data_IF_729635995366
#
_entry.id   IF_729635995366
#
_cell.length_a   1.000
_cell.length_b   1.000
_cell.length_c   1.000
_cell.angle_alpha   90.00
_cell.angle_beta   90.00
_cell.angle_gamma   90.00
#
_symmetry.space_group_name_H-M   'P 1'
#
loop_
_entity.id
_entity.type
_entity.pdbx_description
1 polymer ?
#
# COMPACT_ATOMS: atom_id res chain seq x y z
N UNK A 1 23.54 -2.91 33.28
CA UNK A 1 24.14 -3.87 33.78
C UNK A 1 23.11 -5.30 32.38
N UNK A 2 23.93 -5.86 32.39
CA UNK A 2 23.15 -7.33 31.17
C UNK A 2 22.47 -7.91 32.52
N UNK A 3 21.38 -8.91 32.11
CA UNK A 3 21.17 -9.99 33.03
C UNK A 3 20.48 -10.74 31.94
N UNK A 4 21.15 -12.15 32.12
CA UNK A 4 21.38 -13.56 31.52
C UNK A 4 20.47 -14.16 32.11
N UNK A 5 18.82 -15.08 31.25
CA UNK A 5 18.61 -15.48 32.03
C UNK A 5 18.06 -17.09 31.22
N UNK A 6 18.17 -17.83 31.88
CA UNK A 6 18.04 -19.16 31.51
C UNK A 6 16.21 -19.51 31.54
N UNK A 7 16.08 -19.46 30.32
CA UNK A 7 14.49 -19.79 30.26
C UNK A 7 14.16 -21.67 30.30
N UNK A 8 13.38 -22.01 30.93
CA UNK A 8 12.96 -23.67 30.88
C UNK A 8 12.40 -24.31 29.45
N UNK A 9 13.02 -25.06 29.11
CA UNK A 9 12.21 -25.39 27.30
C UNK A 9 11.10 -25.70 27.61
N UNK A 10 10.14 -25.99 28.48
CA UNK A 10 8.58 -26.01 28.33
C UNK A 10 7.91 -24.80 28.28
N UNK A 11 8.55 -23.91 28.71
CA UNK A 11 7.62 -22.14 28.01
C UNK A 11 8.49 -21.96 26.58
N UNK A 12 7.59 -22.65 25.81
CA UNK A 12 8.07 -22.00 24.65
C UNK A 12 7.43 -20.83 24.11
N UNK A 13 6.35 -20.14 24.64
CA UNK A 13 6.26 -18.77 24.40
C UNK A 13 6.98 -17.96 24.98
N UNK A 14 7.93 -17.70 25.71
CA UNK A 14 9.00 -17.04 25.69
C UNK A 14 10.06 -16.83 25.13
N UNK A 15 10.49 -16.35 24.53
CA UNK A 15 11.96 -16.22 23.08
C UNK A 15 12.46 -15.30 22.94
N UNK A 16 11.60 -14.04 23.79
CA UNK A 16 12.44 -12.45 23.49
C UNK A 16 12.47 -11.60 24.82
N UNK A 17 13.20 -10.88 24.73
CA UNK A 17 13.44 -9.92 25.94
C UNK A 17 12.09 -9.33 26.86
N UNK A 18 11.24 -9.26 25.31
CA UNK A 18 9.54 -8.21 25.75
C UNK A 18 8.98 -9.65 26.29
N UNK A 19 9.26 -10.30 26.28
CA UNK A 19 8.13 -11.89 27.04
C UNK A 19 8.72 -11.91 28.44
N UNK A 20 9.58 -11.53 29.01
CA UNK A 20 10.81 -12.00 29.85
C UNK A 20 10.23 -10.48 30.96
N UNK A 21 10.03 -9.21 30.26
CA UNK A 21 9.41 -8.41 30.71
C UNK A 21 8.00 -8.20 31.13
N UNK A 22 7.67 -9.00 30.16
CA UNK A 22 5.63 -9.13 30.51
C UNK A 22 5.70 -10.40 31.81
N UNK A 23 6.71 -10.78 32.09
CA UNK A 23 6.31 -11.91 33.29
C UNK A 23 6.57 -11.02 34.67
N UNK A 24 7.78 -10.69 34.59
CA UNK A 24 8.28 -9.47 35.56
C UNK A 24 6.98 -8.75 35.97
N UNK A 25 6.68 -7.81 34.98
CA UNK A 25 5.80 -6.76 35.06
C UNK A 25 4.63 -7.55 36.02
N UNK A 26 3.87 -8.62 35.23
CA UNK A 26 3.13 -9.44 36.13
C UNK A 26 3.02 -9.29 37.51
N UNK A 27 4.57 -9.62 38.43
CA UNK A 27 4.52 -9.87 39.65
C UNK A 27 4.72 -8.45 39.74
N UNK A 28 5.54 -7.77 39.27
CA UNK A 28 5.79 -5.94 39.66
C UNK A 28 4.29 -5.55 40.04
N UNK A 29 3.63 -5.72 38.92
CA UNK A 29 2.32 -4.82 38.67
C UNK A 29 2.25 -3.78 37.86
N UNK A 30 1.83 -3.77 37.13
CA UNK A 30 1.74 -2.95 36.06
C UNK A 30 1.64 -1.26 36.26
N UNK A 31 0.51 -1.53 37.54
CA UNK A 31 0.64 0.14 38.14
C UNK A 31 1.36 0.97 38.83
N UNK A 32 2.49 -0.32 39.00
CA UNK A 32 3.73 0.56 39.91
C UNK A 32 4.92 0.88 38.86
N UNK A 33 4.61 0.78 37.91
CA UNK A 33 5.39 1.58 37.12
C UNK A 33 5.49 2.78 36.76
N UNK A 34 6.71 3.62 36.99
CA UNK A 34 6.58 5.11 36.93
C UNK A 34 6.22 5.26 35.27
N UNK A 35 4.38 6.52 35.06
CA UNK A 35 4.53 7.04 33.96
C UNK A 35 5.34 8.03 33.64
N UNK A 36 6.61 8.34 32.77
CA UNK A 36 7.40 9.19 32.81
C UNK A 36 6.65 10.80 32.48
N UNK A 37 6.76 11.68 33.16
CA UNK A 37 5.94 13.30 32.80
C UNK A 37 6.27 13.85 31.84
N UNK A 38 7.51 13.21 31.12
CA UNK A 38 8.06 13.88 29.99
C UNK A 38 8.37 12.78 29.24
N UNK A 39 8.50 13.35 27.65
CA UNK A 39 8.64 12.57 26.35
C UNK A 39 9.93 13.13 25.61
N UNK A 40 10.85 12.39 25.98
CA UNK A 40 12.30 12.67 25.35
C UNK A 40 12.32 12.14 23.85
N UNK A 41 12.46 12.89 22.94
CA UNK A 41 12.70 12.70 21.63
C UNK A 41 12.93 13.36 20.77
N UNK A 42 13.90 12.65 20.01
CA UNK A 42 14.34 14.07 19.60
C UNK A 42 13.55 14.18 17.65
N UNK A 43 12.99 16.02 17.82
CA UNK A 43 12.12 15.67 16.62
C UNK A 43 12.71 16.10 15.40
N UNK A 44 13.14 15.58 14.61
CA UNK A 44 13.92 15.98 13.29
C UNK A 44 12.54 16.58 12.18
N UNK A 45 12.66 18.07 12.05
CA UNK A 45 11.74 19.07 10.82
C UNK A 45 12.67 18.47 9.93
N UNK A 46 11.94 17.70 9.11
CA UNK A 46 12.40 17.55 7.59
C UNK A 46 11.58 18.23 6.76
N UNK A 47 11.35 19.06 5.79
CA UNK A 47 10.24 19.23 5.76
C UNK A 47 9.80 18.73 4.13
N UNK A 48 9.04 17.85 4.63
CA UNK A 48 8.85 17.45 3.54
C UNK A 48 7.09 17.27 3.16
N UNK A 49 6.60 17.81 2.36
CA UNK A 49 5.08 17.86 1.90
C UNK A 49 4.47 16.45 2.67
N UNK A 50 3.56 17.58 3.42
CA UNK A 50 2.24 16.32 3.81
C UNK A 50 1.63 15.76 2.45
N UNK A 51 1.42 14.60 2.54
CA UNK A 51 1.02 13.66 1.63
C UNK A 51 -0.53 13.81 1.94
N UNK A 52 -1.19 13.79 2.36
CA UNK A 52 -2.67 14.03 2.99
C UNK A 52 -3.26 15.03 2.50
N UNK A 53 -2.18 16.58 2.79
CA UNK A 53 -2.73 17.83 2.59
C UNK A 53 -2.61 17.77 1.14
N UNK A 54 -1.32 17.64 0.08
CA UNK A 54 -1.66 17.09 -1.09
C UNK A 54 -2.46 16.46 -2.04
N UNK A 55 -2.67 15.23 -1.30
CA UNK A 55 -4.01 14.74 -1.97
C UNK A 55 -5.57 15.29 -1.83
N UNK A 56 -5.46 15.80 -0.30
CA UNK A 56 -6.86 16.14 -0.43
C UNK A 56 -6.95 18.00 -1.37
N UNK A 57 -5.83 18.77 -1.58
CA UNK A 57 -5.95 19.58 -2.49
C UNK A 57 -6.37 19.84 -3.94
N UNK A 58 -5.21 18.27 -4.65
CA UNK A 58 -5.92 18.06 -5.79
C UNK A 58 -6.75 17.20 -5.99
N UNK A 59 -7.54 16.67 -5.00
CA UNK A 59 -9.34 16.36 -4.88
C UNK A 59 -10.12 17.26 -5.06
N UNK A 60 -10.02 18.40 -3.98
CA UNK A 60 -10.84 19.08 -4.27
C UNK A 60 -10.78 19.70 -5.51
N UNK A 61 -9.64 20.02 -6.24
CA UNK A 61 -9.76 20.73 -7.61
C UNK A 61 -10.19 20.17 -8.44
N UNK A 62 -9.88 18.55 -8.49
CA UNK A 62 -10.70 17.54 -9.93
C UNK A 62 -11.62 17.93 -9.69
N UNK A 63 -12.56 17.53 -8.20
CA UNK A 63 -13.44 17.49 -7.68
C UNK A 63 -14.73 18.54 -8.05
N UNK A 64 -14.07 19.84 -8.27
CA UNK A 64 -14.48 21.41 -8.50
C UNK A 64 -14.78 21.44 -10.09
N UNK A 65 -14.01 20.28 -10.71
CA UNK A 65 -13.57 20.57 -11.74
C UNK A 65 -14.43 19.31 -12.87
N UNK A 66 -15.83 18.55 -11.67
CA UNK A 66 -16.78 17.64 -12.43
C UNK A 66 -16.14 16.33 -12.56
N UNK A 67 -14.85 15.97 -11.90
CA UNK A 67 -13.90 14.89 -11.79
C UNK A 67 -14.89 13.78 -10.57
N UNK A 68 -15.03 12.74 -11.03
CA UNK A 68 -15.36 11.68 -9.88
C UNK A 68 -14.45 10.81 -9.27
N UNK A 69 -14.16 10.40 -7.93
CA UNK A 69 -13.46 9.92 -7.44
C UNK A 69 -13.42 8.14 -7.24
N UNK A 70 -12.69 7.65 -7.88
CA UNK A 70 -12.64 5.73 -8.23
C UNK A 70 -11.57 5.33 -6.86
N UNK A 71 -11.79 4.32 -6.32
CA UNK A 71 -11.17 3.78 -5.62
C UNK A 71 -11.41 2.07 -6.30
N UNK A 72 -9.94 1.33 -6.58
CA UNK A 72 -9.73 -0.02 -7.46
C UNK A 72 -9.15 -0.80 -6.88
N UNK A 73 -9.54 -1.73 -7.13
CA UNK A 73 -8.38 -3.23 -6.41
C UNK A 73 -7.22 -2.44 -6.57
N UNK A 74 -5.89 -3.01 -5.59
CA UNK A 74 -4.44 -2.90 -5.75
C UNK A 74 -4.00 -4.37 -6.44
N UNK A 75 -5.22 -5.37 -6.68
CA UNK A 75 -4.99 -6.80 -7.38
C UNK A 75 -5.72 -6.82 -8.99
N UNK A 76 -5.26 -7.00 -9.35
CA UNK A 76 -5.32 -7.70 -10.94
C UNK A 76 -4.98 -8.46 -11.72
N UNK A 77 -5.15 -8.81 -12.97
CA UNK A 77 -5.07 -9.51 -13.81
C UNK A 77 -3.73 -9.58 -14.17
N UNK A 78 -3.27 -10.91 -13.98
CA UNK A 78 -2.04 -10.90 -15.21
C UNK A 78 -1.52 -10.96 -16.68
N UNK A 79 -2.90 -11.24 -17.32
CA UNK A 79 -2.85 -11.07 -18.65
C UNK A 79 -2.89 -9.68 -18.99
N UNK A 80 -3.48 -8.67 -18.41
CA UNK A 80 -2.76 -7.03 -18.38
C UNK A 80 -1.57 -6.75 -19.26
N UNK A 81 -0.92 -7.66 -18.26
CA UNK A 81 0.62 -7.16 -18.85
C UNK A 81 1.32 -7.68 -20.03
N UNK A 82 0.50 -9.24 -20.40
CA UNK A 82 1.00 -10.10 -21.44
C UNK A 82 1.40 -8.86 -22.67
N UNK A 83 2.75 -9.27 -22.83
CA UNK A 83 3.23 -8.36 -24.34
C UNK A 83 3.37 -6.61 -24.36
N UNK A 84 3.26 -6.04 -23.61
CA UNK A 84 3.29 -4.64 -22.87
C UNK A 84 5.07 -4.65 -22.71
N UNK A 85 5.27 -3.65 -23.35
CA UNK A 85 6.79 -3.27 -23.08
C UNK A 85 6.80 -2.57 -22.08
N UNK A 86 5.83 -1.55 -22.16
CA UNK A 86 5.67 -0.69 -21.11
C UNK A 86 5.50 -0.75 -19.84
N UNK A 87 4.80 -2.03 -19.87
CA UNK A 87 4.98 -2.69 -18.16
C UNK A 87 4.66 -4.28 -18.62
N UNK A 88 6.12 -4.53 -18.39
CA UNK A 88 6.31 -6.22 -18.75
C UNK A 88 6.24 -6.88 -17.57
N UNK A 89 5.37 -8.30 -17.95
CA UNK A 89 4.86 -9.28 -17.07
C UNK A 89 5.65 -9.86 -15.94
N UNK A 90 7.37 -9.35 -16.24
CA UNK A 90 8.10 -9.82 -15.35
C UNK A 90 8.34 -8.99 -14.25
N UNK A 91 8.03 -7.87 -14.33
CA UNK A 91 8.13 -6.99 -13.17
C UNK A 91 7.04 -7.01 -12.55
N UNK A 92 6.06 -7.83 -12.91
CA UNK A 92 4.84 -7.90 -11.65
C UNK A 92 5.43 -8.27 -10.22
N UNK A 93 4.78 -8.10 -9.27
CA UNK A 93 4.47 -8.50 -8.19
C UNK A 93 3.58 -9.57 -7.84
N UNK A 94 3.67 -11.06 -7.88
CA UNK A 94 2.80 -12.08 -8.12
C UNK A 94 2.47 -12.38 -6.49
N UNK A 95 0.98 -12.71 -6.27
CA UNK A 95 0.32 -13.49 -5.16
C UNK A 95 0.51 -14.81 -5.08
N UNK A 96 1.09 -14.84 -4.03
CA UNK A 96 1.59 -15.79 -3.59
C UNK A 96 0.16 -17.15 -3.52
N UNK A 97 -0.84 -16.88 -2.75
CA UNK A 97 -2.08 -17.63 -3.03
C UNK A 97 -3.01 -16.76 -3.54
N UNK A 98 -3.29 -16.52 -5.01
CA UNK A 98 -4.22 -15.77 -4.77
C UNK A 98 -6.12 -16.24 -5.08
N UNK A 99 -6.61 -15.57 -4.43
CA UNK A 99 -8.12 -16.19 -4.55
C UNK A 99 -8.74 -16.34 -5.71
N UNK A 100 -8.10 -15.63 -7.34
CA UNK A 100 -8.49 -15.92 -8.29
C UNK A 100 -7.77 -15.68 -9.13
N UNK A 101 -7.63 -15.76 -10.56
CA UNK A 101 -6.63 -15.76 -11.74
C UNK A 101 -6.43 -14.07 -11.87
N UNK A 102 -7.86 -13.49 -11.89
CA UNK A 102 -8.53 -12.27 -12.24
C UNK A 102 -7.94 -11.31 -10.99
N UNK A 103 -7.18 -12.15 -9.70
CA UNK A 103 -6.44 -11.04 -8.88
C UNK A 103 -5.26 -11.61 -8.38
N UNK A 104 -4.26 -11.75 -9.50
CA UNK A 104 -2.92 -12.59 -9.52
C UNK A 104 -2.14 -11.87 -8.92
N UNK A 105 -2.00 -10.73 -9.46
CA UNK A 105 -0.58 -9.78 -9.37
C UNK A 105 -1.24 -8.46 -8.79
N UNK A 106 -0.10 -8.05 -8.46
CA UNK A 106 -0.62 -6.33 -8.20
C UNK A 106 -0.11 -5.52 -9.11
N UNK A 107 -0.98 -3.93 -9.35
CA UNK A 107 -1.02 -3.28 -10.70
C UNK A 107 0.33 -2.76 -10.67
N UNK A 108 0.85 -2.57 -11.89
CA UNK A 108 1.89 -1.67 -12.27
C UNK A 108 1.51 -0.41 -12.65
N UNK A 109 0.29 -0.26 -12.91
CA UNK A 109 -0.76 0.93 -13.61
C UNK A 109 -2.22 0.91 -12.83
N UNK A 110 -2.36 2.36 -13.20
CA UNK A 110 -3.79 2.82 -12.77
C UNK A 110 -5.31 2.27 -14.02
N UNK A 111 -4.20 2.61 -14.92
CA UNK A 111 -5.19 2.31 -15.93
C UNK A 111 -5.66 1.30 -16.65
N UNK A 112 -5.57 0.13 -16.38
CA UNK A 112 -6.43 -0.89 -16.31
C UNK A 112 -7.79 -0.91 -15.56
N UNK A 113 -7.42 -0.63 -14.44
CA UNK A 113 -8.54 -0.64 -13.19
C UNK A 113 -9.31 1.20 -13.72
N UNK A 114 -8.51 1.86 -14.18
CA UNK A 114 -9.64 3.13 -15.20
C UNK A 114 -10.87 2.73 -16.17
N UNK A 115 -9.73 1.59 -16.85
CA UNK A 115 -10.54 0.77 -18.31
C UNK A 115 -11.82 0.25 -17.89
N UNK A 116 -11.72 -0.91 -17.01
CA UNK A 116 -12.72 -1.44 -16.20
C UNK A 116 -13.90 -0.51 -15.72
N UNK A 117 -13.70 0.49 -15.06
CA UNK A 117 -14.69 1.33 -14.68
C UNK A 117 -15.08 2.32 -15.86
N UNK A 118 -14.68 2.55 -16.76
CA UNK A 118 -14.95 3.20 -18.19
C UNK A 118 -16.17 2.07 -18.99
N UNK A 119 -15.61 1.03 -18.82
CA UNK A 119 -16.09 -0.42 -19.42
C UNK A 119 -17.34 -0.75 -19.04
N UNK A 120 -17.42 -0.73 -17.69
CA UNK A 120 -18.83 -0.83 -16.52
C UNK A 120 -19.48 0.52 -17.10
N UNK A 121 -19.22 1.82 -16.82
CA UNK A 121 -19.82 2.71 -17.22
C UNK A 121 -20.95 2.36 -18.24
N UNK A 122 -20.17 2.25 -19.51
CA UNK A 122 -20.24 2.31 -20.89
C UNK A 122 -21.62 1.60 -20.87
N UNK A 123 -21.33 0.25 -20.53
CA UNK A 123 -22.46 -1.11 -20.47
C UNK A 123 -24.15 -0.11 -19.72
N UNK A 124 -23.53 0.32 -18.80
CA UNK A 124 -25.17 1.14 -18.16
C UNK A 124 -25.38 2.48 -18.56
N UNK A 125 -24.53 2.83 -19.97
CA UNK A 125 -25.12 3.82 -21.05
C UNK A 125 -25.03 5.21 -20.46
N UNK A 126 -24.02 5.10 -19.50
CA UNK A 126 -23.52 6.49 -18.60
C UNK A 126 -21.79 6.39 -19.47
N UNK A 127 -21.46 7.07 -21.08
CA UNK A 127 -20.36 7.44 -21.65
C UNK A 127 -19.70 8.06 -21.68
N UNK A 128 -20.12 9.48 -20.84
CA UNK A 128 -19.53 11.13 -20.49
C UNK A 128 -19.05 10.49 -19.11
N UNK A 129 -17.78 10.17 -18.92
CA UNK A 129 -17.11 10.15 -17.84
C UNK A 129 -15.78 11.12 -17.14
N UNK A 130 -15.47 11.65 -16.32
CA UNK A 130 -14.54 12.28 -15.44
C UNK A 130 -14.04 11.23 -14.17
N UNK A 131 -13.42 10.58 -14.54
CA UNK A 131 -12.81 10.04 -13.22
C UNK A 131 -11.26 10.44 -12.93
N UNK A 132 -11.19 10.09 -11.51
CA UNK A 132 -9.74 10.06 -11.26
C UNK A 132 -9.56 9.44 -9.81
N UNK A 133 -8.54 8.56 -9.60
CA UNK A 133 -7.87 7.46 -8.80
C UNK A 133 -6.43 7.99 -8.03
N UNK A 134 -5.81 8.12 -6.51
CA UNK A 134 -5.06 7.83 -6.25
C UNK A 134 -5.43 6.81 -5.67
N UNK A 135 -3.63 5.76 -6.39
CA UNK A 135 -3.32 4.90 -5.90
C UNK A 135 -1.93 4.64 -5.77
N UNK A 136 -1.58 3.29 -4.84
CA UNK A 136 -0.11 3.06 -5.23
C UNK A 136 0.06 2.05 -6.59
N UNK A 137 1.13 1.77 -7.32
CA UNK A 137 1.81 0.89 -8.25
C UNK A 137 3.07 0.00 -7.60
N UNK A 138 2.97 -1.40 -7.99
CA UNK A 138 3.84 -1.93 -7.78
C UNK A 138 4.68 -2.59 -8.05
N UNK A 139 6.24 -2.63 -8.41
CA UNK A 139 7.02 -3.11 -9.01
C UNK A 139 8.01 -4.30 -8.39
N UNK A 140 8.10 -5.38 -9.37
CA UNK A 140 8.92 -6.41 -8.89
C UNK A 140 10.52 -6.30 -9.90
N UNK A 141 11.57 -6.06 -8.81
CA UNK A 141 12.94 -5.94 -10.33
C UNK A 141 13.75 -6.85 -9.89
N UNK A 142 13.74 -8.02 -11.02
CA UNK A 142 13.96 -9.28 -11.20
C UNK A 142 15.74 -9.36 -11.01
N UNK A 143 16.62 -7.95 -11.17
CA UNK A 143 18.42 -8.03 -11.06
C UNK A 143 18.70 -7.70 -9.27
N UNK A 144 17.73 -7.55 -8.65
CA UNK A 144 18.05 -7.19 -7.07
C UNK A 144 17.72 -8.15 -6.07
N UNK A 145 17.39 -9.03 -6.75
CA UNK A 145 17.04 -10.65 -6.40
C UNK A 145 18.18 -10.87 -5.12
N UNK A 146 17.36 -10.68 -3.86
CA UNK A 146 18.42 -10.79 -2.95
C UNK A 146 17.43 -12.18 -2.45
N UNK A 147 18.07 -13.02 -1.58
CA UNK A 147 17.00 -14.26 -1.17
C UNK A 147 16.71 -14.11 0.09
N UNK A 148 15.36 -13.40 0.25
CA UNK A 148 14.62 -13.10 1.70
C UNK A 148 14.47 -11.85 1.65
N UNK A 149 15.24 -11.09 0.87
CA UNK A 149 14.86 -9.62 0.90
C UNK A 149 13.49 -8.64 0.43
N UNK A 150 13.72 -7.31 0.87
CA UNK A 150 12.65 -6.92 -0.06
C UNK A 150 13.13 -5.72 -0.71
N UNK A 151 14.33 -5.52 -1.26
CA UNK A 151 14.71 -4.84 -1.87
C UNK A 151 14.28 -5.08 -3.77
N UNK A 152 14.05 -6.13 -3.63
CA UNK A 152 13.41 -6.34 -5.86
C UNK A 152 12.07 -5.46 -5.07
N UNK A 153 11.50 -5.04 -4.39
CA UNK A 153 9.95 -4.95 -4.68
C UNK A 153 9.99 -2.99 -3.92
N UNK A 154 9.07 -2.58 -4.70
CA UNK A 154 8.98 -0.61 -4.96
C UNK A 154 7.55 -0.56 -5.23
N UNK A 155 7.22 0.74 -4.11
CA UNK A 155 5.73 1.15 -4.28
C UNK A 155 5.58 2.47 -4.75
N UNK A 156 4.96 3.24 -5.59
CA UNK A 156 4.72 4.21 -6.11
C UNK A 156 3.45 4.64 -6.18
N UNK A 157 3.16 5.66 -5.23
CA UNK A 157 1.63 6.52 -5.54
C UNK A 157 1.67 7.52 -6.97
N UNK A 158 0.41 7.17 -7.41
CA UNK A 158 0.22 7.44 -8.59
C UNK A 158 -0.76 8.13 -9.15
N UNK A 159 -1.31 8.99 -9.37
CA UNK A 159 -2.31 9.60 -9.84
C UNK A 159 -3.11 9.10 -11.47
N UNK A 160 -3.86 8.67 -11.32
CA UNK A 160 -4.73 8.74 -12.83
C UNK A 160 -5.81 9.38 -12.71
N UNK A 161 -6.21 10.43 -14.12
CA UNK A 161 -7.22 11.21 -14.87
C UNK A 161 -7.97 10.33 -16.10
N UNK A 162 -9.35 9.97 -16.18
CA UNK A 162 -9.83 9.30 -17.23
C UNK A 162 -10.80 10.40 -17.77
N UNK A 163 -10.85 10.46 -18.55
CA UNK A 163 -11.93 11.92 -19.41
C UNK A 163 -12.63 10.87 -20.98
N UNK A 164 -13.75 10.69 -20.45
CA UNK A 164 -14.64 9.68 -21.94
C UNK A 164 -15.84 10.38 -22.17
N UNK A 165 -16.62 10.42 -23.66
CA UNK A 165 -17.68 10.82 -23.96
C UNK A 165 -17.20 11.55 -25.36
N UNK A 166 -18.13 12.34 -25.83
CA UNK A 166 -18.35 12.64 -26.71
C UNK A 166 -18.00 14.61 -27.02
N UNK A 167 -17.23 15.04 -27.43
CA UNK A 167 -16.82 16.51 -27.64
C UNK A 167 -17.84 17.30 -28.39
N UNK A 168 -18.35 17.74 -27.02
CA UNK A 168 -19.99 18.90 -27.44
C UNK A 168 -19.48 20.56 -27.76
N UNK A 169 -19.13 20.36 -29.11
CA UNK A 169 -18.85 21.44 -29.83
C UNK A 169 -20.31 22.25 -29.31
#
# INVERSE_FOLDING_TARGET
GILSVAVPPYRVDVRREADLVEDILRIYGYNNVEIPQRVHSTLSYAPHPDRDRLVNLLSDMLTANGFNEIMSNSLTKASYYDGLASYPAEHCVRILNPLSNDLSVMRQTLLFNALEAVQLNVNHRNADLKLYEYGNCYFYDPAQKEEGGLAPYSERAKVSMTVTGNDRQ
#
